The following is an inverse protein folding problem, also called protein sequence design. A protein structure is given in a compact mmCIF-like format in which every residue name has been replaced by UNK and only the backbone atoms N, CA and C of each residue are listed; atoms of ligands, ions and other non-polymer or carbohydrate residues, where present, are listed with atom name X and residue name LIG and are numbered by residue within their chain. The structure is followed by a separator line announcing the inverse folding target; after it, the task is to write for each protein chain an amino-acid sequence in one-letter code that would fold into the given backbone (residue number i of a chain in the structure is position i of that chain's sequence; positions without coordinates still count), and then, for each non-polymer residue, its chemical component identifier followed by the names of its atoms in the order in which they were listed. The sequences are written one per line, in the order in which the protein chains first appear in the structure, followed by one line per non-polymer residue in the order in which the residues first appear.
data_IF_440809032088
#
_entry.id   IF_440809032088
#
_cell.length_a   1.000
_cell.length_b   1.000
_cell.length_c   1.000
_cell.angle_alpha   90.00
_cell.angle_beta   90.00
_cell.angle_gamma   90.00
#
_symmetry.space_group_name_H-M   'P 1'
#
loop_
_entity.id
_entity.type
_entity.pdbx_description
1 polymer ?
#
# COMPACT_ATOMS: atom_id res chain seq x y z
N UNK A 1 39.07 32.03 16.96
CA UNK A 1 38.29 30.51 17.66
C UNK A 1 37.17 31.13 16.74
N UNK A 2 36.68 30.58 15.48
CA UNK A 2 35.45 30.72 14.81
C UNK A 2 34.33 29.54 15.22
N UNK A 3 33.04 30.32 15.31
CA UNK A 3 32.08 29.51 16.25
C UNK A 3 31.90 27.86 15.43
N UNK A 4 31.73 26.76 15.74
CA UNK A 4 31.50 25.20 14.74
C UNK A 4 30.08 25.25 15.83
N UNK A 5 29.32 26.14 14.49
CA UNK A 5 27.91 25.86 14.82
C UNK A 5 27.70 25.08 13.31
N UNK A 6 28.07 24.00 13.11
CA UNK A 6 27.51 23.16 11.98
C UNK A 6 26.43 22.44 12.43
N UNK A 7 25.08 22.70 12.21
CA UNK A 7 23.85 21.87 12.39
C UNK A 7 24.48 20.58 11.28
N UNK A 8 24.13 19.34 12.76
CA UNK A 8 24.98 17.64 12.81
C UNK A 8 23.54 17.25 11.60
N UNK A 9 22.57 17.81 10.84
CA UNK A 9 21.45 17.44 9.63
C UNK A 9 21.98 15.80 9.21
N UNK A 10 21.52 15.11 9.27
CA UNK A 10 21.86 14.03 9.04
C UNK A 10 21.98 13.44 7.56
N UNK A 11 22.71 13.05 6.63
CA UNK A 11 23.03 13.07 5.21
C UNK A 11 21.62 12.50 4.86
N UNK A 12 21.36 11.51 5.22
CA UNK A 12 20.04 10.42 4.92
C UNK A 12 19.06 10.75 5.85
N UNK A 13 17.90 11.82 5.88
CA UNK A 13 16.64 11.57 6.56
C UNK A 13 16.01 10.29 5.99
N UNK A 14 14.99 9.71 7.26
CA UNK A 14 14.34 8.93 7.15
C UNK A 14 12.94 8.92 6.44
N UNK A 15 12.45 10.39 6.41
CA UNK A 15 11.37 10.66 5.60
C UNK A 15 11.71 10.43 3.70
N UNK A 16 12.91 10.56 3.48
CA UNK A 16 13.31 10.27 2.13
C UNK A 16 13.56 8.55 1.70
N UNK A 17 13.84 7.37 2.83
CA UNK A 17 14.08 6.26 2.83
C UNK A 17 12.75 5.51 2.78
N UNK A 18 11.91 5.65 4.04
CA UNK A 18 10.94 4.89 4.71
C UNK A 18 9.94 3.88 3.39
N UNK A 19 10.04 4.99 2.46
CA UNK A 19 8.96 4.26 1.59
C UNK A 19 9.33 2.80 0.57
N UNK A 20 10.67 3.45 0.46
CA UNK A 20 11.72 2.45 -0.23
C UNK A 20 11.98 1.20 0.89
N UNK A 21 12.64 1.79 1.96
CA UNK A 21 12.85 0.48 2.72
C UNK A 21 11.15 -0.34 2.93
N UNK A 22 10.16 0.24 3.30
CA UNK A 22 8.73 -0.63 3.26
C UNK A 22 8.80 -1.37 2.30
N UNK A 23 8.93 -0.99 0.65
CA UNK A 23 8.73 -1.61 -0.35
C UNK A 23 9.88 -3.01 -0.56
N UNK A 24 10.80 -2.70 -0.53
CA UNK A 24 11.69 -3.37 -0.28
C UNK A 24 12.09 -4.55 0.70
N UNK A 25 11.57 -4.05 2.12
CA UNK A 25 10.81 -4.93 3.09
C UNK A 25 9.87 -6.03 2.63
N UNK A 26 9.01 -5.69 1.89
CA UNK A 26 7.44 -6.17 1.41
C UNK A 26 7.87 -7.57 0.16
N UNK A 27 9.08 -6.45 -0.45
CA UNK A 27 9.32 -7.30 -2.01
C UNK A 27 10.33 -8.64 -1.46
N UNK A 28 11.38 -8.26 -0.65
CA UNK A 28 12.41 -9.12 0.08
C UNK A 28 11.89 -10.98 0.94
N UNK A 29 10.70 -10.42 1.35
CA UNK A 29 9.17 -11.01 1.52
C UNK A 29 9.04 -12.41 0.61
N UNK A 30 8.95 -11.71 -0.36
CA UNK A 30 8.10 -12.75 -1.39
C UNK A 30 9.15 -13.30 -1.94
N UNK A 31 10.62 -13.31 -1.92
CA UNK A 31 11.48 -14.31 -2.30
C UNK A 31 12.38 -14.73 -1.02
N UNK A 32 12.15 -14.35 0.12
CA UNK A 32 12.06 -15.63 1.05
C UNK A 32 10.85 -15.19 2.42
N UNK A 33 10.28 -16.45 2.49
CA UNK A 33 9.40 -16.39 2.73
C UNK A 33 9.47 -16.12 4.38
N UNK A 34 11.10 -16.26 4.91
CA UNK A 34 10.61 -16.01 6.58
C UNK A 34 11.35 -14.73 6.85
N UNK A 35 10.86 -13.88 6.55
CA UNK A 35 11.21 -12.49 6.48
C UNK A 35 10.26 -11.94 7.38
N UNK A 36 9.18 -12.25 7.05
CA UNK A 36 7.93 -11.34 7.97
C UNK A 36 6.93 -12.41 8.48
N UNK A 37 6.54 -11.89 9.54
CA UNK A 37 5.27 -12.99 9.90
C UNK A 37 4.07 -12.28 9.60
N UNK A 38 3.97 -12.43 8.01
CA UNK A 38 2.94 -12.13 7.36
C UNK A 38 2.38 -12.69 6.50
N UNK A 39 2.04 -13.18 5.78
CA UNK A 39 1.31 -13.92 4.09
C UNK A 39 1.90 -13.16 3.49
N UNK A 40 2.56 -14.09 2.18
CA UNK A 40 2.92 -13.43 1.34
C UNK A 40 1.77 -12.95 0.19
N UNK A 41 0.73 -13.49 0.06
CA UNK A 41 -0.74 -12.85 -0.60
C UNK A 41 -0.47 -11.50 0.25
N UNK A 42 -1.10 -11.17 1.50
CA UNK A 42 -0.68 -10.27 1.89
C UNK A 42 0.22 -9.00 1.71
N UNK A 43 1.36 -9.24 1.36
CA UNK A 43 2.48 -8.47 1.49
C UNK A 43 2.23 -8.26 -0.24
N UNK A 44 1.86 -8.89 -1.01
CA UNK A 44 1.60 -8.77 -2.44
C UNK A 44 0.68 -7.97 -2.76
N UNK A 45 -0.38 -7.93 -2.03
CA UNK A 45 -1.58 -6.96 -2.02
C UNK A 45 -1.11 -5.35 -1.61
N UNK A 46 -0.12 -5.41 -0.43
CA UNK A 46 -0.16 -3.58 -0.48
C UNK A 46 1.20 -3.45 -1.33
N UNK A 47 1.86 -4.48 -2.04
CA UNK A 47 2.84 -3.86 -3.11
C UNK A 47 1.50 -3.79 -4.70
N UNK A 48 0.64 -4.01 -4.51
CA UNK A 48 -0.28 -3.83 -6.26
C UNK A 48 -0.58 -2.71 -6.54
N UNK A 49 -0.09 -2.48 -8.35
CA UNK A 49 -0.27 -1.31 -8.43
C UNK A 49 -1.81 -1.42 -9.29
N UNK A 50 -2.53 -0.57 -8.98
CA UNK A 50 -3.76 -0.19 -9.49
C UNK A 50 -3.96 0.63 -10.75
N UNK A 51 -3.82 0.16 -12.18
CA UNK A 51 -3.70 0.98 -13.85
C UNK A 51 -4.51 1.96 -13.63
N UNK A 52 -5.55 2.18 -13.10
CA UNK A 52 -6.53 3.33 -13.51
C UNK A 52 -5.79 4.44 -11.75
N UNK A 53 -5.73 4.58 -11.28
CA UNK A 53 -4.96 6.12 -10.36
C UNK A 53 -4.99 6.88 -11.76
N UNK A 54 -5.85 8.20 -11.53
CA UNK A 54 -5.67 9.43 -12.84
C UNK A 54 -3.81 9.64 -12.59
N UNK A 55 -3.15 9.69 -13.85
CA UNK A 55 -1.86 10.05 -14.23
C UNK A 55 -1.64 11.26 -13.00
N UNK A 56 -0.35 11.49 -12.29
CA UNK A 56 -0.42 12.83 -11.48
C UNK A 56 -0.20 13.93 -12.32
N UNK A 57 -0.74 14.83 -12.83
CA UNK A 57 -1.15 16.46 -13.28
C UNK A 57 -0.08 16.31 -12.52
N UNK A 58 0.88 17.76 -12.42
CA UNK A 58 1.97 17.97 -11.54
C UNK A 58 2.17 18.23 -10.30
N UNK A 59 0.73 18.10 -9.42
CA UNK A 59 0.73 18.79 -8.09
C UNK A 59 0.56 16.66 -8.16
N UNK A 60 1.41 15.90 -7.47
CA UNK A 60 1.74 15.13 -6.13
C UNK A 60 0.49 15.63 -5.27
N UNK A 61 -0.81 14.56 -5.62
CA UNK A 61 -2.32 14.37 -4.52
C UNK A 61 -1.04 13.42 -3.29
N UNK A 62 -0.81 13.99 -2.73
CA UNK A 62 -0.34 13.47 -1.13
C UNK A 62 -1.39 12.64 -0.77
N UNK A 63 -1.37 10.81 -0.69
CA UNK A 63 -2.61 10.51 0.08
C UNK A 63 -2.84 11.05 1.45
N UNK A 64 -3.57 11.77 1.27
CA UNK A 64 -3.80 12.01 2.91
C UNK A 64 -4.43 11.17 3.80
N UNK A 65 -4.12 11.25 5.22
CA UNK A 65 -4.21 10.25 6.24
C UNK A 65 -5.75 10.42 6.38
N UNK A 66 -6.58 11.27 5.88
CA UNK A 66 -7.75 10.38 5.95
C UNK A 66 -8.57 9.82 4.45
N UNK A 67 -9.98 9.10 4.95
CA UNK A 67 -10.43 8.92 3.68
C UNK A 67 -9.84 6.91 3.63
N UNK A 68 -10.35 6.45 2.63
CA UNK A 68 -10.09 5.01 2.31
C UNK A 68 -8.49 5.02 1.78
N UNK A 69 -7.33 4.49 1.53
CA UNK A 69 -6.19 4.28 1.54
C UNK A 69 -6.15 4.45 -0.29
N UNK A 70 -5.28 5.41 -1.24
CA UNK A 70 -4.49 4.80 -2.27
C UNK A 70 -3.48 3.39 -2.12
N UNK A 71 -4.21 3.21 -3.52
CA UNK A 71 -2.94 2.11 -4.06
C UNK A 71 -2.36 2.60 -5.04
N UNK A 72 -0.55 1.85 -4.47
CA UNK A 72 -0.39 0.76 -3.70
C UNK A 72 -0.41 1.14 -2.15
N UNK A 73 -1.05 0.56 -1.06
CA UNK A 73 -1.25 0.68 0.04
C UNK A 73 0.10 0.68 0.93
N UNK A 74 1.40 0.53 0.38
CA UNK A 74 2.61 0.72 1.41
C UNK A 74 2.97 1.76 1.16
N UNK A 75 2.68 2.60 0.09
CA UNK A 75 2.78 4.22 0.56
C UNK A 75 2.26 4.64 1.67
N UNK A 76 0.82 4.77 1.88
CA UNK A 76 0.49 4.85 3.08
C UNK A 76 0.91 4.11 4.43
N UNK A 77 0.93 2.79 4.29
CA UNK A 77 1.77 2.14 5.31
C UNK A 77 3.02 3.05 6.03
N UNK A 78 4.02 3.52 5.02
CA UNK A 78 5.03 4.33 4.84
C UNK A 78 4.73 5.20 5.58
N UNK A 79 4.26 6.04 5.22
CA UNK A 79 3.55 7.39 5.81
C UNK A 79 3.00 7.58 7.34
N UNK A 80 2.04 6.56 7.41
CA UNK A 80 1.70 6.21 8.78
C UNK A 80 2.51 5.99 9.80
N UNK A 81 3.70 5.06 9.05
CA UNK A 81 5.03 4.55 9.91
C UNK A 81 5.39 5.87 10.19
N UNK A 82 6.45 6.76 9.41
CA UNK A 82 6.72 8.49 9.56
C UNK A 82 6.18 9.00 10.55
N UNK A 83 4.62 8.91 10.41
CA UNK A 83 4.10 9.77 11.23
C UNK A 83 4.14 9.13 12.87
N UNK A 84 4.30 8.19 13.01
CA UNK A 84 4.18 7.36 14.33
C UNK A 84 5.70 7.56 14.77
N UNK A 85 6.48 6.99 13.77
CA UNK A 85 8.27 7.53 14.32
C UNK A 85 8.62 8.68 14.79
N UNK A 86 7.77 9.67 14.27
CA UNK A 86 8.32 11.44 14.53
C UNK A 86 7.73 11.76 15.21
N UNK A 87 6.28 11.07 15.87
CA UNK A 87 5.10 11.51 17.22
C UNK A 87 5.21 10.55 18.34
N UNK A 88 6.40 9.62 18.36
CA UNK A 88 6.74 8.91 19.29
C UNK A 88 5.24 8.43 20.06
N UNK A 89 3.87 8.16 18.85
CA UNK A 89 3.03 7.76 19.11
C UNK A 89 2.26 6.76 17.97
N UNK A 90 1.76 5.67 18.67
CA UNK A 90 0.77 4.87 17.58
C UNK A 90 -0.79 5.39 17.23
N UNK A 91 -0.44 6.20 16.12
CA UNK A 91 -1.54 6.83 15.54
C UNK A 91 -2.74 5.78 14.29
N UNK A 92 -3.10 5.41 15.08
CA UNK A 92 -4.27 4.68 13.98
C UNK A 92 -4.92 5.65 13.02
N UNK A 93 -4.88 5.52 11.79
CA UNK A 93 -4.60 6.91 10.61
C UNK A 93 -6.45 7.03 10.36
N UNK A 94 -6.61 8.13 11.23
CA UNK A 94 -8.08 8.85 10.63
C UNK A 94 -9.28 8.81 11.55
N UNK A 95 -8.44 8.40 12.83
CA UNK A 95 -9.63 8.08 14.68
C UNK A 95 -9.53 9.75 14.73
N UNK A 96 -10.66 10.62 14.45
CA UNK A 96 -11.55 11.63 15.89
C UNK A 96 -11.37 10.79 17.15
N UNK A 97 -9.51 11.37 17.91
CA UNK A 97 -9.72 10.62 19.27
C UNK A 97 -11.35 10.97 20.09
N UNK A 98 -12.41 11.90 19.65
CA UNK A 98 -13.81 11.69 19.74
C UNK A 98 -14.95 10.38 20.12
N UNK A 99 -14.42 9.77 19.27
CA UNK A 99 -15.45 8.17 18.96
C UNK A 99 -14.60 6.91 19.83
N UNK A 100 -13.34 6.87 20.19
CA UNK A 100 -12.54 6.02 20.56
C UNK A 100 -12.47 6.02 22.42
N UNK A 101 -12.93 7.28 22.64
CA UNK A 101 -13.01 6.88 24.62
C UNK A 101 -13.88 6.59 25.37
N UNK A 102 -15.15 5.86 24.23
CA UNK A 102 -15.97 5.32 25.21
C UNK A 102 -15.76 3.38 25.20
N UNK A 103 -15.16 3.44 23.74
CA UNK A 103 -14.94 1.78 23.73
C UNK A 103 -13.49 1.19 23.29
N UNK A 104 -12.58 1.66 23.70
CA UNK A 104 -11.12 0.77 23.70
C UNK A 104 -11.23 -0.07 24.55
N UNK A 105 -11.21 -1.49 24.76
CA UNK A 105 -11.43 -2.47 25.34
C UNK A 105 -10.03 -2.41 25.98
N UNK A 106 -10.15 -2.87 27.38
CA UNK A 106 -8.61 -2.79 27.92
C UNK A 106 -7.12 -3.84 26.96
N UNK A 107 -7.23 -4.88 26.12
CA UNK A 107 -6.89 -5.83 25.66
C UNK A 107 -6.43 -4.59 24.44
N UNK A 108 -6.90 -3.93 23.56
CA UNK A 108 -6.82 -3.38 22.31
C UNK A 108 -5.75 -1.99 23.27
N UNK A 109 -6.04 -1.15 24.26
CA UNK A 109 -5.06 -0.50 24.89
C UNK A 109 -3.66 -1.18 25.00
N UNK A 110 -3.63 -2.39 25.67
CA UNK A 110 -2.52 -3.28 25.67
C UNK A 110 -1.81 -3.67 24.19
N UNK A 111 -2.32 -3.95 23.25
CA UNK A 111 -1.82 -4.04 22.09
C UNK A 111 -1.03 -2.74 21.44
N UNK A 112 -2.21 -1.58 21.58
CA UNK A 112 -1.50 -0.05 21.25
C UNK A 112 0.15 0.41 22.10
N UNK A 113 -0.16 -0.22 23.39
CA UNK A 113 0.94 0.30 23.80
C UNK A 113 2.23 -0.66 23.47
N UNK A 114 1.84 -1.94 23.30
CA UNK A 114 3.29 -2.72 22.90
C UNK A 114 3.78 -2.81 21.43
N UNK A 115 2.52 -2.56 20.44
CA UNK A 115 3.20 -1.86 18.86
C UNK A 115 3.96 -0.65 19.28
N UNK A 116 2.98 0.73 20.27
CA UNK A 116 3.78 1.82 20.32
C UNK A 116 5.56 1.44 20.54
N UNK A 117 5.75 0.89 21.81
CA UNK A 117 7.24 0.46 22.00
C UNK A 117 8.14 0.10 20.80
N UNK A 118 7.46 -1.11 20.20
CA UNK A 118 8.20 -1.79 18.92
C UNK A 118 8.31 -0.83 17.69
N UNK A 119 7.55 0.72 17.88
CA UNK A 119 7.90 1.70 16.75
C UNK A 119 8.93 2.13 17.33
N UNK A 120 9.02 2.39 18.32
CA UNK A 120 10.36 3.65 18.67
C UNK A 120 11.44 2.64 18.93
N UNK A 121 11.25 1.41 19.54
CA UNK A 121 12.28 0.52 19.12
C UNK A 121 13.16 0.15 18.21
N UNK A 122 12.42 0.10 16.88
CA UNK A 122 12.84 -0.31 15.98
C UNK A 122 13.11 0.70 14.82
N UNK A 123 11.89 2.31 15.06
CA UNK A 123 12.34 3.29 14.85
C UNK A 123 13.70 3.94 14.74
N UNK A 124 14.06 3.88 16.11
CA UNK A 124 15.41 4.19 16.79
C UNK A 124 16.32 3.74 16.33
N UNK A 125 16.42 1.89 16.22
CA UNK A 125 17.39 1.44 15.33
C UNK A 125 17.68 1.56 13.85
N UNK A 126 16.51 1.73 12.91
CA UNK A 126 16.64 2.16 11.87
C UNK A 126 17.26 4.12 11.60
N UNK A 127 16.62 4.89 12.35
CA UNK A 127 17.19 6.52 12.29
C UNK A 127 19.01 5.83 12.61
N UNK A 128 19.70 5.28 13.60
CA UNK A 128 20.75 5.10 14.18
C UNK A 128 21.72 4.58 13.12
N UNK A 129 21.28 3.25 12.24
CA UNK A 129 21.53 2.56 10.97
C UNK A 129 21.88 3.80 10.05
N UNK A 130 20.97 4.92 9.68
CA UNK A 130 20.70 5.77 8.58
C UNK A 130 21.61 7.12 9.32
N UNK A 131 21.92 7.18 10.12
CA UNK A 131 22.99 8.38 10.89
C UNK A 131 24.36 8.10 10.63
N UNK A 132 24.41 6.55 10.83
CA UNK A 132 25.94 5.94 10.34
C UNK A 132 26.22 6.31 8.86
N UNK A 133 25.43 6.70 8.03
CA UNK A 133 25.42 6.73 6.51
C UNK A 133 26.10 7.89 6.07
N UNK A 134 27.23 7.16 5.42
CA UNK A 134 27.89 8.57 5.01
C UNK A 134 27.64 9.19 3.29
N UNK A 135 27.54 7.95 2.75
CA UNK A 135 27.04 8.02 1.14
C UNK A 135 25.93 7.43 0.82
N UNK A 136 24.94 7.95 -0.32
CA UNK A 136 23.64 7.47 -0.78
C UNK A 136 24.42 7.10 -2.39
N UNK A 137 24.34 5.95 -3.03
CA UNK A 137 24.23 5.30 -4.13
C UNK A 137 23.00 4.58 -4.80
N UNK A 138 22.33 5.29 -6.28
CA UNK A 138 21.83 4.05 -6.70
C UNK A 138 22.33 2.86 -8.35
N UNK A 139 21.94 1.52 -8.06
CA UNK A 139 22.43 0.77 -8.29
C UNK A 139 21.23 0.03 -9.02
N UNK A 140 21.25 -0.10 -10.38
CA UNK A 140 20.34 -0.34 -11.02
C UNK A 140 20.39 -2.33 -11.32
N UNK A 141 18.99 -2.76 -11.95
CA UNK A 141 19.36 -3.98 -12.01
C UNK A 141 19.87 -4.52 -12.47
N UNK A 142 20.89 -6.18 -13.13
CA UNK A 142 20.71 -6.95 -12.25
C UNK A 142 21.65 -6.81 -10.89
N UNK A 143 22.41 -5.53 -11.04
CA UNK A 143 23.68 -5.85 -10.01
C UNK A 143 23.29 -5.02 -8.83
N UNK A 144 22.35 -4.33 -8.45
CA UNK A 144 21.78 -4.27 -7.05
C UNK A 144 21.01 -6.04 -6.40
N UNK A 145 20.38 -6.86 -6.92
CA UNK A 145 20.13 -8.03 -6.66
C UNK A 145 21.49 -8.48 -6.40
N UNK A 146 22.57 -8.17 -7.05
CA UNK A 146 23.63 -9.28 -7.39
C UNK A 146 24.41 -9.06 -6.20
N UNK A 147 24.68 -7.36 -5.48
CA UNK A 147 24.87 -6.82 -4.11
C UNK A 147 24.49 -7.36 -2.73
N UNK A 148 23.23 -7.72 -2.83
CA UNK A 148 22.01 -8.21 -1.80
C UNK A 148 22.35 -9.42 -1.79
N UNK A 149 22.70 -10.01 -2.53
CA UNK A 149 23.24 -11.89 -2.46
C UNK A 149 24.10 -11.95 -2.48
N UNK A 150 25.35 -10.93 -2.46
CA UNK A 150 26.89 -11.25 -2.05
C UNK A 150 27.37 -12.18 -3.83
N UNK A 151 26.69 -11.60 -4.49
CA UNK A 151 27.35 -11.98 -5.64
C UNK A 151 28.42 -11.00 -6.22
N UNK A 152 28.32 -9.82 -6.29
CA UNK A 152 28.51 -8.64 -6.71
C UNK A 152 29.20 -8.39 -5.10
N UNK A 153 30.45 -7.82 -5.44
CA UNK A 153 31.55 -7.23 -4.41
C UNK A 153 32.48 -5.95 -4.34
N UNK A 154 32.20 -5.57 -5.68
CA UNK A 154 33.00 -4.36 -6.22
C UNK A 154 32.23 -3.79 -7.08
N UNK A 155 32.57 -2.38 -6.81
CA UNK A 155 30.97 -1.28 -7.32
C UNK A 155 31.86 -0.64 -7.82
N UNK A 156 32.22 -0.58 -9.54
CA UNK A 156 33.02 0.57 -10.71
C UNK A 156 32.40 1.50 -10.24
N UNK A 157 33.17 2.92 -10.28
CA UNK A 157 32.20 4.15 -10.62
C UNK A 157 33.57 5.12 -11.30
N UNK A 158 33.42 6.17 -12.07
CA UNK A 158 33.92 7.29 -12.71
C UNK A 158 34.47 7.75 -11.19
N UNK A 159 35.55 8.71 -10.58
CA UNK A 159 36.42 8.69 -9.63
C UNK A 159 36.11 10.17 -10.00
N UNK A 160 34.58 10.75 -9.46
CA UNK A 160 34.31 12.01 -10.26
C UNK A 160 33.60 12.43 -8.68
N UNK A 161 33.37 13.99 -8.60
CA UNK A 161 32.61 14.48 -7.68
C UNK A 161 32.20 13.55 -6.00
N UNK A 162 31.30 13.72 -5.74
CA UNK A 162 31.34 13.00 -4.26
C UNK A 162 31.84 11.81 -4.26
N UNK A 163 31.98 11.18 -5.32
CA UNK A 163 33.04 9.35 -5.01
C UNK A 163 34.47 9.43 -4.61
N UNK A 164 35.03 10.44 -4.71
CA UNK A 164 36.21 10.82 -4.66
C UNK A 164 36.60 11.15 -3.28
N UNK A 165 35.34 11.13 -2.75
CA UNK A 165 35.68 11.73 -0.71
C UNK A 165 35.28 10.40 0.06
N UNK A 166 34.81 9.29 -0.99
CA UNK A 166 34.59 7.78 -0.28
C UNK A 166 36.09 7.50 0.16
N UNK A 167 36.19 6.73 1.48
CA UNK A 167 36.93 6.71 2.23
C UNK A 167 36.81 5.04 3.03
N UNK A 168 37.66 4.42 3.45
CA UNK A 168 37.79 2.73 4.07
C UNK A 168 37.10 3.30 5.24
N UNK A 169 35.94 2.38 5.39
CA UNK A 169 35.28 2.09 6.49
C UNK A 169 33.67 3.27 6.24
N UNK A 170 33.92 3.66 5.45
CA UNK A 170 32.53 4.73 4.81
C UNK A 170 31.20 3.90 4.95
N UNK A 171 29.97 4.29 5.15
CA UNK A 171 28.88 3.52 4.92
C UNK A 171 27.90 3.60 3.73
N UNK A 172 27.45 3.22 3.27
CA UNK A 172 27.13 3.21 1.82
C UNK A 172 25.60 2.77 1.68
N UNK A 173 24.21 3.49 1.44
CA UNK A 173 23.03 3.24 1.28
C UNK A 173 22.66 2.96 -0.32
N UNK A 174 22.18 2.06 -0.53
CA UNK A 174 22.18 1.40 -1.34
C UNK A 174 21.22 1.64 -2.16
N UNK A 175 20.14 2.29 -2.84
CA UNK A 175 18.89 2.36 -3.63
C UNK A 175 17.73 2.31 -1.88
N UNK A 176 18.55 3.28 -0.81
CA UNK A 176 17.88 3.84 0.05
C UNK A 176 17.38 2.52 1.17
N UNK A 177 18.47 1.44 0.76
CA UNK A 177 17.40 0.08 1.35
C UNK A 177 18.01 -1.16 1.89
N UNK A 178 19.63 -0.54 1.39
CA UNK A 178 20.68 -1.54 2.15
C UNK A 178 22.05 -0.93 2.29
N UNK A 179 22.60 -1.68 3.49
CA UNK A 179 23.88 -0.07 3.76
C UNK A 179 25.19 -1.57 3.54
N UNK A 180 26.47 -1.11 3.10
CA UNK A 180 26.88 -1.68 2.75
C UNK A 180 28.41 -0.93 3.67
N UNK A 181 29.40 -2.20 3.96
CA UNK A 181 30.66 -0.94 4.21
C UNK A 181 31.51 -0.83 3.52
N UNK A 182 32.54 0.09 3.51
CA UNK A 182 33.91 0.19 2.31
C UNK A 182 34.66 -0.75 2.83
N UNK A 183 35.02 -1.99 2.28
CA UNK A 183 36.39 -2.59 2.40
C UNK A 183 37.37 -2.73 1.62
N UNK A 184 37.50 -1.62 0.70
CA UNK A 184 38.90 -1.20 -0.32
C UNK A 184 38.69 0.01 -1.44
N UNK A 185 39.43 0.32 -1.44
CA UNK A 185 39.06 1.37 -2.62
C UNK A 185 40.34 1.05 -3.54
N UNK A 186 40.18 1.44 -4.53
CA UNK A 186 41.53 1.55 -5.63
C UNK A 186 40.96 2.38 -7.05
N UNK A 187 42.19 2.97 -7.39
CA UNK A 187 41.67 3.56 -8.49
C UNK A 187 42.28 3.28 -10.10
N UNK A 188 41.98 3.17 -11.05
CA UNK A 188 42.51 2.50 -12.42
C UNK A 188 42.35 3.47 -13.39
N UNK A 189 43.03 3.97 -14.25
CA UNK A 189 43.28 4.90 -15.23
C UNK A 189 41.98 4.32 -16.34
N UNK A 190 41.41 3.26 -16.49
CA UNK A 190 40.00 3.05 -17.54
C UNK A 190 40.00 1.85 -16.48
N UNK A 191 38.31 1.54 -17.34
CA UNK A 191 37.17 0.69 -16.65
C UNK A 191 37.97 -1.06 -17.22
N UNK A 192 38.66 -1.30 -18.70
CA UNK A 192 39.09 -1.79 -19.22
C UNK A 192 40.59 -2.63 -17.79
N UNK A 193 41.31 -1.47 -17.85
CA UNK A 193 42.08 -1.51 -16.58
C UNK A 193 41.47 -2.24 -15.51
N UNK A 194 40.49 -1.77 -14.75
CA UNK A 194 40.03 -1.90 -13.65
C UNK A 194 39.50 -3.72 -13.51
N UNK A 195 38.57 -3.96 -14.72
CA UNK A 195 38.05 -5.23 -15.16
C UNK A 195 38.77 -6.07 -15.49
N UNK A 196 40.15 -5.85 -15.92
CA UNK A 196 41.14 -6.73 -16.36
C UNK A 196 41.58 -7.09 -14.83
N UNK A 197 42.23 -5.94 -13.58
CA UNK A 197 42.76 -6.28 -12.93
C UNK A 197 42.18 -6.92 -11.69
N UNK A 198 40.88 -6.69 -11.39
CA UNK A 198 40.05 -6.81 -10.57
C UNK A 198 39.32 -8.13 -11.14
N UNK A 199 38.45 -9.21 -10.11
CA UNK A 199 38.01 -10.13 -11.22
C UNK A 199 36.73 -9.98 -11.74
N UNK A 200 36.45 -9.92 -12.50
CA UNK A 200 35.06 -9.59 -13.79
C UNK A 200 33.86 -10.29 -12.97
N UNK A 201 33.60 -11.43 -12.33
CA UNK A 201 32.86 -11.83 -11.45
C UNK A 201 32.52 -11.24 -10.23
N UNK A 202 33.49 -10.71 -9.75
CA UNK A 202 32.88 -9.71 -8.66
C UNK A 202 32.74 -8.26 -9.26
N UNK A 203 33.15 -7.76 -10.00
CA UNK A 203 32.60 -6.73 -10.47
C UNK A 203 30.92 -6.48 -11.38
N UNK A 204 31.10 -7.50 -12.08
CA UNK A 204 29.92 -7.74 -12.81
C UNK A 204 29.52 -9.50 -13.14
N UNK A 205 28.89 -9.63 -12.18
CA UNK A 205 28.59 -11.20 -12.27
C UNK A 205 27.54 -11.48 -13.84
N UNK A 206 28.23 -12.74 -14.28
CA UNK A 206 27.74 -12.98 -15.22
C UNK A 206 27.61 -12.80 -16.73
N UNK A 207 29.08 -11.63 -16.67
CA UNK A 207 29.44 -11.22 -17.76
C UNK A 207 31.20 -12.21 -17.81
N UNK A 208 31.35 -12.47 -19.56
CA UNK A 208 32.13 -13.87 -20.08
C UNK A 208 33.37 -12.43 -20.47
N UNK A 209 33.17 -11.17 -20.50
CA UNK A 209 34.10 -10.75 -21.16
C UNK A 209 34.59 -9.23 -20.35
N UNK A 210 35.88 -8.59 -20.75
CA UNK A 210 36.44 -7.00 -20.29
C UNK A 210 35.30 -6.67 -20.84
N UNK A 211 35.42 -6.55 -22.23
CA UNK A 211 35.33 -5.88 -23.32
C UNK A 211 33.78 -5.68 -23.70
N UNK A 212 32.63 -6.96 -23.17
CA UNK A 212 31.51 -6.78 -22.58
C UNK A 212 30.95 -6.16 -21.25
N UNK A 213 31.91 -6.10 -20.19
CA UNK A 213 31.78 -5.28 -19.60
C UNK A 213 32.18 -4.03 -19.37
N UNK A 214 32.98 -3.25 -20.14
CA UNK A 214 33.34 -2.03 -20.55
C UNK A 214 32.33 -1.01 -21.62
N UNK A 215 31.30 -1.96 -22.19
CA UNK A 215 29.84 -1.85 -22.96
C UNK A 215 29.04 -1.28 -22.13
N UNK A 216 28.82 -2.27 -21.04
CA UNK A 216 27.92 -2.00 -20.04
C UNK A 216 28.10 -0.69 -19.05
N UNK A 217 29.52 -0.30 -18.40
CA UNK A 217 29.96 0.77 -18.49
C UNK A 217 29.88 2.36 -19.49
N UNK A 218 30.20 1.89 -20.34
CA UNK A 218 29.52 3.11 -21.77
C UNK A 218 28.33 3.73 -21.98
N UNK A 219 27.21 2.64 -21.31
CA UNK A 219 25.80 2.62 -20.82
C UNK A 219 25.72 4.28 -19.79
N UNK A 220 26.45 4.21 -19.18
CA UNK A 220 26.56 5.38 -17.85
C UNK A 220 27.41 6.65 -17.83
N UNK A 221 28.49 6.14 -18.62
CA UNK A 221 29.62 6.78 -18.93
C UNK A 221 30.54 7.38 -19.87
N UNK A 222 30.89 8.25 -20.43
CA UNK A 222 31.53 8.14 -21.72
C UNK A 222 32.98 8.37 -21.68
N UNK A 223 33.65 8.24 -22.46
CA UNK A 223 35.11 7.60 -22.31
C UNK A 223 35.75 9.14 -22.26
N UNK A 224 35.24 10.44 -22.63
CA UNK A 224 36.39 11.11 -22.07
C UNK A 224 36.00 11.50 -20.45
N UNK A 225 34.48 11.16 -19.75
CA UNK A 225 34.67 11.50 -18.38
C UNK A 225 35.46 10.39 -17.83
N UNK A 226 35.42 9.25 -18.41
CA UNK A 226 37.04 8.10 -17.43
C UNK A 226 38.05 8.74 -18.13
N UNK A 227 38.44 9.15 -19.00
CA UNK A 227 39.92 9.35 -19.30
C UNK A 227 40.16 10.71 -18.19
N UNK A 228 39.43 11.66 -18.09
CA UNK A 228 39.86 12.82 -17.41
C UNK A 228 39.72 12.37 -15.94
N UNK A 229 38.74 11.32 -15.31
CA UNK A 229 38.75 11.50 -13.87
C UNK A 229 39.31 10.08 -13.82
N UNK A 230 39.76 8.82 -14.10
CA UNK A 230 39.85 7.35 -14.02
C UNK A 230 38.25 7.06 -13.55
N UNK A 231 38.63 5.60 -12.71
CA UNK A 231 37.38 4.43 -12.29
C UNK A 231 38.13 4.37 -10.89
N UNK A 232 37.10 4.63 -9.99
CA UNK A 232 37.51 3.75 -9.04
C UNK A 232 36.68 2.52 -8.51
N UNK A 233 37.20 1.65 -8.06
CA UNK A 233 36.67 0.07 -7.75
C UNK A 233 36.58 0.02 -6.23
N UNK A 234 35.33 0.33 -5.99
CA UNK A 234 35.01 0.05 -4.15
C UNK A 234 34.64 -0.81 -3.60
N UNK A 235 35.36 -2.01 -3.17
CA UNK A 235 34.77 -2.94 -2.73
C UNK A 235 34.28 -3.02 -1.17
N UNK A 236 33.03 -3.39 -1.15
CA UNK A 236 32.06 -3.44 -0.30
C UNK A 236 31.55 -4.58 0.64
N UNK A 237 31.06 -4.65 1.63
CA UNK A 237 30.83 -5.46 2.23
C UNK A 237 29.08 -5.38 2.70
N UNK A 238 28.17 -6.22 2.83
CA UNK A 238 26.84 -5.87 3.47
C UNK A 238 27.31 -6.16 4.74
N UNK A 239 26.81 -4.88 5.47
CA UNK A 239 26.50 -4.60 6.96
C UNK A 239 26.04 -5.39 7.52
N UNK A 240 25.69 -6.34 8.90
CA UNK A 240 24.88 -7.37 9.46
C UNK A 240 24.35 -6.98 9.67
N UNK A 241 23.75 -5.59 10.26
CA UNK A 241 22.50 -4.79 10.96
C UNK A 241 22.03 -4.22 9.60
N UNK A 242 20.63 -4.38 9.06
CA UNK A 242 20.10 -3.42 8.02
C UNK A 242 18.95 -3.10 8.37
N UNK A 243 18.64 -2.16 7.49
CA UNK A 243 17.17 -1.21 8.31
C UNK A 243 15.80 -2.13 8.18
N UNK A 244 16.37 -2.51 7.01
CA UNK A 244 15.33 -3.70 6.63
C UNK A 244 14.64 -4.76 7.15
N UNK A 245 15.82 -5.50 8.11
CA UNK A 245 15.75 -6.26 9.47
C UNK A 245 14.94 -5.44 10.86
N UNK A 246 15.27 -4.67 10.56
CA UNK A 246 14.55 -3.64 11.74
C UNK A 246 13.03 -3.36 11.41
N UNK A 247 12.65 -3.27 10.19
CA UNK A 247 11.54 -2.87 9.52
C UNK A 247 10.99 -4.35 9.47
N UNK A 248 11.70 -5.21 8.95
CA UNK A 248 10.49 -6.62 9.20
C UNK A 248 10.11 -7.29 10.43
N UNK A 249 11.01 -6.88 11.18
CA UNK A 249 10.71 -7.00 12.58
C UNK A 249 9.80 -6.21 13.00
N UNK A 250 9.32 -4.85 13.07
CA UNK A 250 8.33 -4.07 13.54
C UNK A 250 7.46 -4.48 12.64
N UNK A 251 7.44 -4.84 11.09
CA UNK A 251 6.13 -5.21 10.68
C UNK A 251 5.91 -6.80 11.33
N UNK A 252 6.45 -7.73 11.51
CA UNK A 252 5.87 -8.66 12.03
C UNK A 252 5.34 -8.53 13.61
N UNK A 253 6.29 -7.80 14.47
CA UNK A 253 5.26 -7.77 15.57
C UNK A 253 4.19 -6.84 15.40
N UNK A 254 3.76 -5.84 14.52
CA UNK A 254 2.77 -5.11 14.67
C UNK A 254 1.86 -6.03 13.82
N UNK A 255 2.00 -7.62 13.29
CA UNK A 255 0.98 -8.36 12.96
C UNK A 255 0.18 -7.85 11.49
N UNK A 256 -1.04 -8.75 11.41
CA UNK A 256 -1.62 -7.83 10.57
C UNK A 256 -2.55 -6.81 11.24
N UNK A 257 -2.99 -6.97 12.09
CA UNK A 257 -3.60 -6.46 13.11
C UNK A 257 -3.17 -4.62 13.35
N UNK A 258 -1.85 -4.16 13.62
CA UNK A 258 -1.12 -3.37 13.78
C UNK A 258 -1.12 -2.68 12.37
N UNK A 259 -1.02 -3.39 10.66
CA UNK A 259 -0.75 -3.17 9.72
C UNK A 259 -1.96 -2.15 9.07
N UNK A 260 -3.27 -3.17 9.22
CA UNK A 260 -4.62 -2.92 8.94
C UNK A 260 -4.75 -1.24 9.84
N UNK A 261 -4.46 -1.29 10.95
CA UNK A 261 -4.86 -0.08 12.19
C UNK A 261 -3.76 1.24 11.42
N UNK A 262 -2.56 0.89 10.97
CA UNK A 262 -2.02 1.83 10.10
C UNK A 262 -2.54 2.56 9.07
N UNK A 263 -3.29 1.22 8.14
CA UNK A 263 -4.36 1.69 7.26
C UNK A 263 -5.10 2.54 7.68
N UNK A 264 -5.52 2.65 8.50
CA UNK A 264 -6.77 3.60 8.98
C UNK A 264 -8.07 2.05 9.18
N UNK A 265 -7.99 1.03 9.48
CA UNK A 265 -9.25 0.01 9.85
C UNK A 265 -9.49 -0.22 10.96
N UNK A 266 -10.59 -0.35 11.36
CA UNK A 266 -10.94 -0.89 12.76
C UNK A 266 -11.15 -1.97 12.75
N UNK A 267 -11.15 -2.24 14.16
CA UNK A 267 -11.01 -3.49 14.77
C UNK A 267 -12.32 -4.04 15.49
N UNK A 268 -13.10 -4.43 15.09
CA UNK A 268 -14.49 -4.54 15.74
C UNK A 268 -14.57 -6.13 15.68
N UNK A 269 -15.36 -6.86 16.55
CA UNK A 269 -16.45 -8.08 16.75
C UNK A 269 -16.61 -8.32 15.15
N UNK A 270 -15.97 -9.70 14.71
CA UNK A 270 -16.23 -9.81 13.35
C UNK A 270 -15.31 -9.41 12.17
N UNK A 271 -14.45 -8.29 12.28
CA UNK A 271 -13.26 -8.15 11.57
C UNK A 271 -12.51 -9.13 11.07
N UNK A 272 -12.04 -9.23 9.75
CA UNK A 272 -11.68 -10.14 8.82
C UNK A 272 -9.92 -10.23 9.31
N UNK A 273 -9.54 -11.03 9.47
CA UNK A 273 -7.62 -10.82 10.32
C UNK A 273 -6.48 -10.54 9.08
N UNK A 274 -7.15 -10.68 8.25
CA UNK A 274 -5.93 -10.25 7.01
C UNK A 274 -6.84 -9.58 5.75
N UNK A 275 -7.95 -8.99 6.06
CA UNK A 275 -8.42 -8.32 4.44
C UNK A 275 -7.57 -7.07 4.50
N UNK A 276 -7.37 -6.61 2.99
CA UNK A 276 -6.88 -5.18 2.98
C UNK A 276 -8.43 -4.10 2.28
N UNK A 277 -8.28 -2.97 2.58
CA UNK A 277 -9.71 -2.36 1.69
C UNK A 277 -9.68 -2.47 0.38
N UNK A 278 -10.47 -2.69 -0.60
CA UNK A 278 -10.55 -2.45 -2.42
C UNK A 278 -10.04 -1.52 -2.54
N UNK A 279 -9.32 -1.25 -3.91
CA UNK A 279 -9.12 -0.09 -4.45
C UNK A 279 -10.43 1.14 -4.86
N UNK A 280 -10.00 2.42 -4.82
CA UNK A 280 -10.95 3.15 -4.42
C UNK A 280 -11.43 3.07 -5.89
N UNK A 281 -10.86 3.09 -7.11
CA UNK A 281 -11.30 3.00 -8.32
C UNK A 281 -12.22 1.36 -8.59
N UNK A 282 -12.08 0.37 -7.48
CA UNK A 282 -12.99 -1.10 -7.98
C UNK A 282 -14.27 -0.29 -6.91
N UNK A 283 -14.43 0.56 -5.98
CA UNK A 283 -15.80 0.77 -5.22
C UNK A 283 -16.27 2.22 -6.26
N UNK A 284 -16.23 3.13 -6.61
CA UNK A 284 -16.46 4.14 -7.73
C UNK A 284 -16.86 3.21 -9.08
N UNK A 285 -16.44 2.11 -9.49
CA UNK A 285 -16.40 1.55 -10.67
C UNK A 285 -17.68 0.43 -10.20
N UNK A 286 -17.95 -0.04 -9.32
CA UNK A 286 -19.02 -0.69 -8.90
C UNK A 286 -20.27 0.20 -8.77
N UNK A 287 -19.78 1.23 -8.13
CA UNK A 287 -21.39 2.31 -7.44
C UNK A 287 -21.70 2.90 -9.17
N UNK A 288 -20.73 2.89 -9.86
CA UNK A 288 -21.25 3.70 -11.30
C UNK A 288 -21.59 2.67 -12.08
N UNK A 289 -21.94 1.23 -11.82
CA UNK A 289 -22.15 0.21 -12.99
C UNK A 289 -24.01 0.52 -13.14
N UNK A 290 -24.18 0.76 -13.95
CA UNK A 290 -25.79 0.51 -14.51
C UNK A 290 -26.55 -0.70 -13.78
N UNK A 291 -27.94 0.22 -13.55
CA UNK A 291 -28.75 -0.89 -13.16
C UNK A 291 -28.82 -1.91 -13.43
N UNK A 292 -29.54 -1.70 -15.50
CA UNK A 292 -29.60 -2.75 -16.22
C UNK A 292 -28.96 -2.82 -17.74
N UNK A 293 -27.98 -3.71 -17.10
CA UNK A 293 -26.62 -4.21 -18.68
C UNK A 293 -27.70 -4.26 -19.84
N UNK A 294 -28.98 -4.86 -19.67
CA UNK A 294 -29.54 -5.66 -21.22
C UNK A 294 -30.52 -4.77 -21.68
N UNK A 295 -30.56 -3.87 -21.02
CA UNK A 295 -31.53 -3.12 -21.75
C UNK A 295 -31.31 -2.40 -22.92
N UNK A 296 -29.86 -2.00 -22.98
CA UNK A 296 -28.60 -1.01 -23.65
C UNK A 296 -28.22 -1.80 -24.75
N UNK A 297 -28.09 -2.92 -25.60
CA UNK A 297 -27.50 -3.36 -26.36
C UNK A 297 -28.04 -3.06 -27.28
N UNK A 298 -29.06 -2.10 -27.46
CA UNK A 298 -30.11 -1.90 -28.53
C UNK A 298 -30.08 -0.12 -29.28
N UNK A 299 -29.71 0.17 -28.25
CA UNK A 299 -29.65 1.33 -28.23
C UNK A 299 -28.09 2.53 -27.57
N UNK A 300 -27.63 3.38 -28.61
CA UNK A 300 -26.71 4.03 -28.09
C UNK A 300 -25.91 5.12 -27.24
N UNK A 301 -27.43 4.73 -26.13
CA UNK A 301 -27.56 5.75 -24.68
C UNK A 301 -26.52 4.96 -23.47
N UNK A 302 -25.17 5.35 -23.82
CA UNK A 302 -24.16 4.00 -22.40
C UNK A 302 -24.25 5.70 -21.41
N UNK A 303 -24.76 6.68 -21.69
CA UNK A 303 -23.96 7.96 -20.48
C UNK A 303 -24.84 8.54 -19.77
N UNK A 304 -26.43 7.80 -19.90
CA UNK A 304 -27.93 7.98 -19.01
C UNK A 304 -28.47 6.97 -18.22
N UNK A 305 -27.69 6.07 -18.49
CA UNK A 305 -28.56 4.86 -17.93
C UNK A 305 -28.12 5.20 -15.88
N UNK A 306 -29.57 4.88 -14.85
CA UNK A 306 -29.48 5.02 -13.88
C UNK A 306 -28.43 4.07 -13.16
N UNK A 307 -27.49 4.64 -12.48
CA UNK A 307 -26.59 3.71 -11.45
C UNK A 307 -27.23 2.90 -10.62
N UNK A 308 -26.47 1.90 -10.15
CA UNK A 308 -26.61 1.68 -8.71
C UNK A 308 -26.26 2.36 -7.44
N UNK A 309 -25.45 3.34 -7.33
CA UNK A 309 -25.26 4.19 -6.69
C UNK A 309 -26.26 5.32 -6.69
N UNK A 310 -26.65 6.07 -7.69
CA UNK A 310 -28.07 6.70 -7.73
C UNK A 310 -29.57 6.34 -7.33
N UNK A 311 -29.55 5.15 -7.47
CA UNK A 311 -30.64 4.11 -7.64
C UNK A 311 -30.54 3.83 -5.67
N UNK A 312 -29.23 3.42 -4.92
CA UNK A 312 -29.37 3.20 -3.59
C UNK A 312 -29.33 4.79 -2.75
N UNK A 313 -28.71 5.92 -3.39
CA UNK A 313 -29.04 7.17 -2.91
C UNK A 313 -30.40 7.38 -2.85
N UNK A 314 -31.10 7.23 -4.12
CA UNK A 314 -32.86 7.53 -3.92
C UNK A 314 -33.91 7.17 -2.59
N UNK A 315 -33.09 5.75 -2.40
CA UNK A 315 -33.44 4.79 -1.54
C UNK A 315 -33.23 5.56 -0.19
N UNK A 316 -32.40 6.57 0.35
CA UNK A 316 -31.73 6.45 1.40
C UNK A 316 -31.95 7.70 1.64
N UNK A 317 -31.75 8.88 0.77
CA UNK A 317 -32.80 10.14 0.16
C UNK A 317 -34.38 10.40 0.54
N UNK A 318 -34.78 9.80 0.43
CA UNK A 318 -36.25 9.55 1.11
C UNK A 318 -36.68 9.10 2.23
N UNK A 319 -35.55 8.43 3.13
CA UNK A 319 -35.67 7.53 4.11
C UNK A 319 -34.73 8.51 5.51
N UNK A 320 -34.04 9.47 5.07
CA UNK A 320 -32.97 10.47 5.67
C UNK A 320 -34.01 12.03 5.78
N UNK A 321 -34.32 12.09 7.22
CA UNK A 321 -34.41 13.66 7.62
C UNK A 321 -33.86 14.44 7.60
N UNK A 322 -32.36 14.62 7.86
CA UNK A 322 -31.44 15.53 7.63
C UNK A 322 -31.32 16.28 6.47
N UNK A 323 -31.75 15.32 5.58
CA UNK A 323 -31.15 15.99 4.01
C UNK A 323 -29.97 16.31 3.71
N UNK A 324 -29.04 14.85 4.43
CA UNK A 324 -27.77 14.79 4.25
C UNK A 324 -27.26 14.67 2.57
N UNK A 325 -28.00 13.38 2.92
CA UNK A 325 -27.76 13.09 1.00
C UNK A 325 -27.98 14.13 -0.13
N UNK A 326 -29.09 14.77 0.31
CA UNK A 326 -29.62 15.95 -0.93
C UNK A 326 -30.73 15.21 -1.64
N UNK A 327 -31.10 15.82 -2.35
CA UNK A 327 -32.66 15.95 -3.37
C UNK A 327 -32.36 15.62 -4.74
N UNK A 328 -32.73 14.13 -5.15
CA UNK A 328 -32.70 13.28 -6.25
C UNK A 328 -33.54 13.88 -7.55
N UNK A 329 -33.37 15.42 -8.05
CA UNK A 329 -33.95 15.45 -8.54
C UNK A 329 -33.68 15.78 -10.21
N UNK A 330 -34.39 15.74 -11.57
CA UNK A 330 -33.76 15.72 -12.62
C UNK A 330 -33.72 14.35 -13.21
N UNK A 331 -33.16 14.68 -14.27
CA UNK A 331 -33.02 13.78 -15.34
C UNK A 331 -31.78 12.49 -14.64
N UNK A 332 -31.64 11.06 -15.28
CA UNK A 332 -30.83 10.19 -15.01
C UNK A 332 -29.09 10.29 -14.69
N UNK A 333 -29.19 11.41 -15.49
CA UNK A 333 -27.21 11.65 -15.33
C UNK A 333 -27.22 12.80 -14.60
N UNK A 334 -27.85 13.63 -13.73
CA UNK A 334 -28.16 14.69 -12.74
C UNK A 334 -28.06 13.91 -11.54
N UNK A 335 -29.02 12.68 -11.42
CA UNK A 335 -28.82 11.78 -10.19
C UNK A 335 -27.81 10.93 -10.12
N UNK A 336 -27.22 10.63 -11.17
CA UNK A 336 -25.69 9.94 -10.91
C UNK A 336 -24.32 10.83 -10.61
N UNK A 337 -24.62 11.82 -11.06
CA UNK A 337 -23.94 13.28 -11.07
C UNK A 337 -23.64 13.54 -9.78
N UNK A 338 -24.94 13.29 -9.29
CA UNK A 338 -24.75 14.06 -7.28
C UNK A 338 -24.58 12.81 -6.53
N UNK A 339 -24.81 11.43 -6.90
CA UNK A 339 -24.57 10.47 -6.25
C UNK A 339 -22.97 9.84 -6.10
N UNK A 340 -22.00 10.35 -7.54
CA UNK A 340 -21.31 10.34 -7.51
C UNK A 340 -20.38 11.16 -6.49
N UNK A 341 -20.74 12.54 -6.32
CA UNK A 341 -20.61 14.04 -5.77
C UNK A 341 -20.42 13.29 -4.18
N UNK A 342 -21.42 12.44 -3.57
CA UNK A 342 -21.75 12.05 -2.48
C UNK A 342 -20.56 10.85 -1.96
N UNK A 343 -20.56 10.37 -2.99
CA UNK A 343 -19.67 8.71 -2.87
C UNK A 343 -18.08 9.22 -2.80
N UNK A 344 -17.78 10.28 -3.66
CA UNK A 344 -16.24 10.92 -3.58
C UNK A 344 -16.25 11.24 -2.00
N UNK A 345 -16.86 11.94 -1.82
CA UNK A 345 -16.88 12.61 -0.11
C UNK A 345 -16.52 11.85 0.49
N UNK A 346 -17.77 11.15 0.73
CA UNK A 346 -17.30 9.53 1.54
C UNK A 346 -16.30 8.86 1.82
N UNK A 347 -15.79 8.93 0.47
CA UNK A 347 -14.44 7.60 0.06
C UNK A 347 -13.27 9.01 1.00
N UNK A 348 -13.21 10.29 0.26
CA UNK A 348 -12.45 11.18 0.42
C UNK A 348 -11.82 11.60 2.28
N UNK A 349 -13.04 11.18 2.83
CA UNK A 349 -13.21 11.78 4.40
C UNK A 349 -13.98 10.86 5.44
N UNK A 350 -14.02 9.48 5.06
CA UNK A 350 -14.39 8.71 6.01
C UNK A 350 -13.37 8.24 7.37
N UNK A 351 -13.66 8.57 8.05
CA UNK A 351 -12.78 8.51 10.13
C UNK A 351 -13.28 7.36 10.02
N UNK A 352 -13.74 6.11 9.77
CA UNK A 352 -13.89 4.79 10.12
C UNK A 352 -14.42 3.87 9.16
N UNK A 353 -13.60 2.67 8.88
CA UNK A 353 -14.12 1.88 7.78
C UNK A 353 -12.90 0.50 8.56
N UNK A 354 -13.67 -0.47 7.68
CA UNK A 354 -13.72 -1.81 8.14
C UNK A 354 -13.79 -3.32 7.16
N UNK A 355 -12.96 -4.28 7.18
CA UNK A 355 -13.95 -5.41 6.45
C UNK A 355 -14.34 -6.49 7.87
N UNK A 356 -15.74 -6.56 7.80
CA UNK A 356 -16.38 -7.30 8.99
C UNK A 356 -17.47 -7.98 8.49
N UNK A 357 -17.39 -9.19 9.11
CA UNK A 357 -19.13 -9.91 8.83
C UNK A 357 -20.18 -9.49 9.43
N UNK A 358 -21.17 -8.94 9.03
CA UNK A 358 -22.46 -8.43 9.44
C UNK A 358 -23.52 -9.57 9.15
N UNK A 359 -24.08 -10.30 9.75
CA UNK A 359 -25.25 -11.20 9.60
C UNK A 359 -26.97 -10.63 9.08
N UNK A 360 -26.91 -10.63 8.49
CA UNK A 360 -27.25 -12.03 7.13
C UNK A 360 -26.48 -11.64 6.19
N UNK A 361 -25.72 -10.42 5.87
CA UNK A 361 -25.58 -10.34 4.99
C UNK A 361 -23.62 -10.47 4.36
N UNK A 362 -22.60 -11.56 5.22
CA UNK A 362 -21.94 -11.89 5.27
C UNK A 362 -20.82 -10.82 5.48
N UNK A 363 -19.28 -11.01 4.44
CA UNK A 363 -18.08 -9.94 4.54
C UNK A 363 -19.00 -8.83 4.09
N UNK A 364 -18.30 -7.55 4.30
CA UNK A 364 -18.42 -6.25 3.66
C UNK A 364 -17.65 -5.51 3.63
N UNK A 365 -17.04 -4.44 2.79
CA UNK A 365 -16.26 -3.50 3.45
C UNK A 365 -17.13 -2.57 3.36
N UNK A 366 -16.75 -1.68 4.97
CA UNK A 366 -17.95 -0.39 5.52
C UNK A 366 -16.71 0.63 5.10
N UNK A 367 -17.23 1.84 4.96
CA UNK A 367 -16.89 3.15 5.35
C UNK A 367 -17.81 4.37 5.60
N UNK A 368 -17.89 5.36 7.08
CA UNK A 368 -18.33 6.35 7.66
C UNK A 368 -17.58 7.15 7.76
N UNK A 369 -18.42 8.21 7.58
CA UNK A 369 -17.79 9.47 8.10
C UNK A 369 -18.61 10.07 9.40
N UNK A 370 -17.55 11.05 10.36
CA UNK A 370 -18.26 11.00 11.89
C UNK A 370 -19.28 11.52 11.78
N UNK A 371 -20.41 11.85 11.33
CA UNK A 371 -21.96 12.06 11.28
C UNK A 371 -22.45 11.29 11.21
N UNK A 372 -21.95 9.44 11.28
CA UNK A 372 -22.54 8.20 11.03
C UNK A 372 -22.69 7.82 10.17
N UNK A 373 -23.59 8.63 8.38
CA UNK A 373 -23.46 8.34 7.37
C UNK A 373 -22.23 7.48 6.78
N UNK A 374 -22.29 6.50 6.15
CA UNK A 374 -21.62 5.63 5.36
C UNK A 374 -21.84 5.11 4.14
N UNK A 375 -21.08 3.87 3.29
CA UNK A 375 -21.23 3.67 2.78
C UNK A 375 -20.99 2.03 2.80
N UNK A 376 -21.22 0.84 2.09
CA UNK A 376 -21.03 -0.84 2.25
C UNK A 376 -21.39 -1.69 0.51
N UNK A 377 -19.66 -2.16 0.57
CA UNK A 377 -19.76 -3.10 -0.68
C UNK A 377 -19.35 -4.16 0.13
N UNK A 378 -19.22 -5.61 -0.80
CA UNK A 378 -18.71 -6.70 -0.72
C UNK A 378 -17.24 -6.26 -0.53
N UNK A 379 -16.80 -7.65 0.34
CA UNK A 379 -15.45 -7.69 0.38
C UNK A 379 -14.49 -7.36 -0.61
N UNK A 380 -15.23 -7.75 -1.91
CA UNK A 380 -13.96 -7.30 -2.75
C UNK A 380 -13.77 -5.85 -3.34
N UNK A 381 -15.21 -5.23 -3.27
CA UNK A 381 -15.63 -3.74 -3.61
C UNK A 381 -16.26 -3.95 -4.75
N UNK A 382 -16.50 -4.95 -5.30
CA UNK A 382 -17.19 -5.41 -6.65
C UNK A 382 -18.90 -5.07 -6.84
N UNK A 383 -19.28 -6.25 -5.78
CA UNK A 383 -21.08 -6.01 -5.94
C UNK A 383 -21.44 -7.08 -4.41
N UNK A 384 -22.40 -6.20 -3.74
CA UNK A 384 -22.78 -6.95 -2.83
C UNK A 384 -23.75 -7.78 -3.73
N UNK A 385 -23.80 -9.34 -2.32
CA UNK A 385 -24.04 -10.78 -2.87
C UNK A 385 -25.70 -10.76 -2.82
N UNK A 386 -25.95 -11.49 -4.23
CA UNK A 386 -27.25 -11.90 -4.66
C UNK A 386 -27.88 -13.11 -4.35
N UNK A 387 -28.84 -13.26 -3.69
CA UNK A 387 -29.87 -14.96 -3.88
C UNK A 387 -30.90 -14.25 -4.98
N UNK A 388 -31.30 -15.34 -5.43
CA UNK A 388 -32.37 -15.61 -6.43
C UNK A 388 -33.42 -16.50 -6.47
N UNK A 389 -34.67 -15.82 -6.41
CA UNK A 389 -36.00 -16.56 -6.37
C UNK A 389 -36.13 -17.28 -7.53
N UNK A 390 -36.46 -18.30 -7.20
CA UNK A 390 -37.01 -19.02 -8.77
C UNK A 390 -38.59 -19.60 -8.58
N UNK A 391 -39.88 -18.36 -9.46
CA UNK A 391 -40.69 -18.93 -9.53
C UNK A 391 -41.40 -20.10 -9.94
N UNK A 392 -41.61 -21.22 -9.47
CA UNK A 392 -42.31 -22.30 -10.66
C UNK A 392 -43.58 -21.78 -10.73
N UNK A 393 -44.31 -21.98 -12.06
CA UNK A 393 -45.72 -21.68 -12.49
C UNK A 393 -46.37 -22.61 -12.25
N UNK A 394 -47.81 -22.40 -11.44
CA UNK A 394 -48.65 -23.14 -10.77
C UNK A 394 -48.96 -24.40 -12.41
N UNK A 395 -48.97 -25.41 -11.75
CA UNK A 395 -49.76 -27.21 -12.38
C UNK A 395 -50.19 -27.69 -11.79
N UNK A 396 -51.81 -27.90 -12.18
CA UNK A 396 -52.54 -28.48 -10.91
C UNK A 396 -52.60 -30.40 -11.07
N UNK A 397 -52.37 -30.27 -9.77
CA UNK A 397 -53.07 -31.59 -9.06
C UNK A 397 -53.42 -32.86 -9.78
N UNK A 398 -52.61 -33.51 -9.74
CA UNK A 398 -53.46 -35.41 -9.23
C UNK A 398 -52.46 -36.32 -8.94
N UNK A 399 -53.24 -37.12 -8.27
CA UNK A 399 -53.20 -38.57 -7.21
C UNK A 399 -51.38 -38.73 -6.87
N UNK A 400 -52.10 -39.35 -5.89
CA UNK A 400 -51.09 -40.29 -5.42
C UNK A 400 -49.86 -41.00 -4.70
N UNK A 401 -49.92 -41.10 -3.37
CA UNK A 401 -49.13 -41.90 -2.20
C UNK A 401 -47.86 -41.07 -1.16
N UNK A 402 -47.62 -41.60 -0.40
CA UNK A 402 -46.74 -40.46 0.34
C UNK A 402 -45.41 -41.39 0.31
N UNK A 403 -44.49 -40.93 -0.27
CA UNK A 403 -42.33 -41.45 0.15
C UNK A 403 -42.12 -40.35 0.75
N UNK A 404 -41.45 -40.59 1.75
CA UNK A 404 -40.39 -39.52 2.50
C UNK A 404 -39.36 -38.64 1.11
N UNK A 405 -39.98 -37.97 0.67
CA UNK A 405 -39.05 -36.12 0.06
C UNK A 405 -38.90 -35.34 1.06
N UNK A 406 -37.72 -35.43 1.41
CA UNK A 406 -37.00 -34.09 2.17
C UNK A 406 -37.08 -32.55 1.46
N UNK A 407 -38.21 -31.85 1.79
CA UNK A 407 -38.31 -30.74 1.31
C UNK A 407 -36.88 -29.86 1.43
N UNK A 408 -36.09 -29.58 0.05
CA UNK A 408 -35.22 -28.59 0.41
C UNK A 408 -35.79 -27.44 0.00
N UNK A 409 -36.07 -26.61 1.09
CA UNK A 409 -36.37 -25.25 1.29
C UNK A 409 -35.20 -24.93 0.56
N UNK A 410 -34.94 -24.15 -0.80
CA UNK A 410 -33.95 -23.29 -1.39
C UNK A 410 -34.50 -21.93 -1.19
N UNK A 411 -33.79 -21.26 -0.12
CA UNK A 411 -34.15 -19.60 0.03
C UNK A 411 -33.72 -18.94 -0.83
N UNK A 412 -34.36 -18.08 -1.51
CA UNK A 412 -33.97 -16.80 -2.42
C UNK A 412 -34.53 -15.83 -2.25
N UNK A 413 -33.60 -14.89 -1.94
CA UNK A 413 -33.62 -13.56 -1.10
C UNK A 413 -33.30 -12.58 -2.36
N UNK A 414 -33.95 -11.50 -2.60
CA UNK A 414 -33.44 -10.39 -3.37
C UNK A 414 -32.66 -9.41 -2.79
N UNK A 415 -31.97 -9.19 -3.93
CA UNK A 415 -30.71 -8.35 -3.86
C UNK A 415 -31.03 -7.05 -3.21
N UNK A 416 -30.64 -6.49 -2.07
CA UNK A 416 -30.36 -4.96 -1.55
C UNK A 416 -29.35 -4.49 -1.59
N UNK A 417 -28.59 -4.14 -2.51
CA UNK A 417 -27.46 -3.14 -2.93
C UNK A 417 -27.17 -2.07 -1.33
N UNK A 418 -26.80 -2.44 -0.44
CA UNK A 418 -26.86 -0.51 0.59
C UNK A 418 -25.58 -0.33 0.23
N UNK A 419 -25.61 0.91 -0.68
CA UNK A 419 -24.29 1.75 -1.02
C UNK A 419 -24.82 2.72 0.48
N UNK A 420 -25.06 2.93 0.95
CA UNK A 420 -25.90 4.11 1.95
C UNK A 420 -25.85 3.58 2.94
N UNK A 421 -25.53 4.50 4.23
CA UNK A 421 -26.23 3.82 5.45
C UNK A 421 -26.37 5.47 6.26
N UNK A 422 -27.52 5.31 7.11
CA UNK A 422 -28.10 6.18 7.88
C UNK A 422 -27.09 6.40 9.22
N UNK A 423 -27.04 7.51 9.56
CA UNK A 423 -26.95 7.90 11.16
C UNK A 423 -27.12 7.32 11.98
N UNK A 424 -25.83 6.80 13.28
CA UNK A 424 -26.46 6.41 14.24
C UNK A 424 -27.44 6.65 14.95
N UNK A 425 -28.97 5.51 14.79
CA UNK A 425 -29.87 6.13 15.70
C UNK A 425 -31.05 6.49 14.75
N UNK A 426 -31.00 6.69 13.59
CA UNK A 426 -32.07 6.61 12.58
C UNK A 426 -32.85 5.50 11.66
N UNK A 427 -32.23 4.46 12.57
CA UNK A 427 -33.05 3.20 12.22
C UNK A 427 -34.24 2.86 12.73
#
# INVERSE_FOLDING_TARGET
MENKNGDDDPLVKLSDCLEELVNFTLYSHSQSPNLLNLSTQFCSTLLKHHPTNPLPSSHSQADSLDGVPLYPLYKRLASALLSCMESEAFCSTGCNLSMTNEFESSSMLHKHNEWHKLIVEKGSEIVNILKSVSFELHVQEPFFTQLKDGLKTIEGRCASGKYNRIELGNRILLNKSLVFEVQGLKWYPSFFDMLETECLGKVLPGVESVEEGVKIYRRFYTEEKEQTNGVLAITVSKLPVQPYTSLASLLSGLSFEGVQGLLGLMHTTGTIPNALPPPRSTLLASFNSPCNPNVHVMINIQENALTHGARALAKHACRSSSGYWGSLVGNDSNKNRLAVDVINKLIAHCCWMNIHTVPPHGVVFEIRVADGYGARWSEDGCKSHTFMMVTQRDGSISSANPTAQTIAVSFTYEIEYRFFLLACGEL
#
